data_IF_990657466538
#
_entry.id   IF_990657466538
#
_cell.length_a   1.000
_cell.length_b   1.000
_cell.length_c   1.000
_cell.angle_alpha   90.00
_cell.angle_beta   90.00
_cell.angle_gamma   90.00
#
_symmetry.space_group_name_H-M   'P 1'
#
loop_
_entity.id
_entity.type
_entity.pdbx_description
1 polymer ?
#
# COMPACT_ATOMS: atom_id res chain seq x y z
N UNK A 1 -20.14 1.28 7.08
CA UNK A 1 -19.98 1.98 5.97
C UNK A 1 -18.98 3.53 6.33
N UNK A 2 -17.56 3.30 6.68
CA UNK A 2 -16.97 4.55 6.92
C UNK A 2 -17.72 5.47 5.85
N UNK A 3 -18.09 6.86 6.27
CA UNK A 3 -18.68 7.72 5.59
C UNK A 3 -17.60 8.05 4.36
N UNK A 4 -17.88 8.47 3.17
CA UNK A 4 -17.18 9.14 2.17
C UNK A 4 -16.30 10.44 2.68
N UNK A 5 -15.31 11.17 2.69
CA UNK A 5 -14.65 12.33 3.10
C UNK A 5 -14.39 12.19 4.64
N UNK A 6 -15.05 10.94 5.40
CA UNK A 6 -13.99 11.17 7.22
C UNK A 6 -13.67 9.66 7.09
N UNK A 7 -12.36 9.60 6.70
CA UNK A 7 -12.20 8.33 7.42
C UNK A 7 -10.67 7.56 6.17
N UNK A 8 -10.21 6.96 7.05
CA UNK A 8 -8.99 5.95 6.30
C UNK A 8 -9.37 4.74 6.57
N UNK A 9 -8.68 3.64 5.29
CA UNK A 9 -8.54 1.87 5.15
C UNK A 9 -7.07 1.90 5.94
N UNK A 10 -7.23 0.47 6.66
CA UNK A 10 -5.91 -0.36 6.26
C UNK A 10 -6.48 -1.37 5.46
N UNK A 11 -5.34 -1.44 4.76
CA UNK A 11 -5.99 -2.66 3.57
C UNK A 11 -4.59 -3.60 3.87
N UNK A 12 -4.73 -5.02 4.87
CA UNK A 12 -4.26 -5.64 5.45
C UNK A 12 -3.86 -6.98 4.03
N UNK A 13 -1.93 -7.56 4.47
CA UNK A 13 -2.11 -8.62 4.04
C UNK A 13 -1.33 -9.26 5.26
N UNK A 14 -1.92 -11.02 5.34
CA UNK A 14 -1.45 -11.70 5.85
C UNK A 14 -1.15 -13.04 5.55
N UNK A 15 -0.10 -13.80 5.69
CA UNK A 15 0.52 -14.65 5.17
C UNK A 15 0.52 -15.93 6.51
N UNK A 16 0.10 -17.28 6.63
CA UNK A 16 0.12 -17.71 7.53
C UNK A 16 1.16 -18.86 7.54
N UNK A 17 1.69 -19.20 6.32
CA UNK A 17 2.61 -19.97 6.18
C UNK A 17 4.13 -19.73 6.75
N UNK A 18 4.05 -18.04 6.59
CA UNK A 18 5.24 -17.48 6.59
C UNK A 18 4.97 -16.68 7.90
N UNK A 19 3.97 -16.35 8.57
CA UNK A 19 3.82 -15.62 9.67
C UNK A 19 3.73 -14.23 9.20
N UNK A 20 4.07 -13.82 8.05
CA UNK A 20 4.21 -12.60 7.69
C UNK A 20 2.82 -11.70 7.69
N UNK A 21 3.16 -10.11 8.07
CA UNK A 21 2.25 -9.32 7.91
C UNK A 21 2.65 -7.93 7.74
N UNK A 22 1.59 -7.10 6.98
CA UNK A 22 2.02 -6.11 6.72
C UNK A 22 0.81 -5.00 5.90
N UNK A 23 0.58 -3.90 6.10
CA UNK A 23 -0.50 -3.11 5.67
C UNK A 23 -0.38 -2.02 4.93
N UNK A 24 -0.97 -1.47 4.05
CA UNK A 24 -1.07 0.18 3.84
C UNK A 24 -2.07 0.65 3.85
N UNK A 25 -2.02 1.95 3.94
CA UNK A 25 -3.62 2.87 4.20
C UNK A 25 -3.96 3.76 2.67
N UNK A 26 -5.35 3.60 2.89
CA UNK A 26 -5.72 4.00 1.82
C UNK A 26 -6.84 5.76 2.68
N UNK A 27 -6.58 6.54 1.90
CA UNK A 27 -7.18 7.76 1.97
C UNK A 27 -8.16 8.46 0.79
N UNK A 28 -9.06 8.99 1.07
CA UNK A 28 -10.22 9.55 -0.01
C UNK A 28 -9.64 10.79 -0.50
N UNK A 29 -9.30 11.09 -1.72
CA UNK A 29 -9.09 12.22 -2.21
C UNK A 29 -9.78 12.76 -3.07
N UNK A 30 -9.64 14.44 -3.72
CA UNK A 30 -10.74 15.32 -4.11
C UNK A 30 -10.94 14.81 -5.73
N UNK A 31 -10.36 13.51 -6.41
CA UNK A 31 -10.36 12.93 -7.29
C UNK A 31 -12.01 11.96 -7.46
N UNK A 32 -12.18 12.08 -6.24
CA UNK A 32 -13.32 10.75 -6.11
C UNK A 32 -12.43 9.32 -5.58
N UNK A 33 -11.13 9.30 -5.42
CA UNK A 33 -10.71 7.89 -5.37
C UNK A 33 -10.04 7.86 -4.07
N UNK A 34 -9.79 6.43 -3.59
CA UNK A 34 -8.65 6.17 -2.66
C UNK A 34 -7.62 6.02 -3.23
N UNK A 35 -6.40 6.89 -2.62
CA UNK A 35 -5.07 7.03 -2.74
C UNK A 35 -4.67 5.75 -1.58
N UNK A 36 -3.88 4.77 -2.05
CA UNK A 36 -3.63 3.69 -1.14
C UNK A 36 -1.79 4.05 -1.04
N UNK A 37 -1.58 3.94 0.20
CA UNK A 37 0.17 4.58 0.21
C UNK A 37 0.90 3.10 1.33
N UNK A 38 1.66 3.18 1.18
CA UNK A 38 2.77 2.35 1.62
C UNK A 38 3.61 2.68 2.68
N UNK A 39 3.70 2.72 3.53
CA UNK A 39 5.16 2.91 4.72
C UNK A 39 6.14 2.01 5.65
N UNK A 40 5.51 0.23 5.62
CA UNK A 40 6.10 0.16 6.72
C UNK A 40 7.58 -0.94 6.60
N UNK A 41 8.39 -0.11 5.59
CA UNK A 41 9.99 -0.23 5.81
C UNK A 41 10.72 0.57 5.83
N UNK A 42 11.39 0.65 6.24
CA UNK A 42 12.58 1.39 6.68
C UNK A 42 13.25 2.06 5.37
N UNK A 43 13.27 3.58 5.54
CA UNK A 43 13.42 4.29 4.26
C UNK A 43 14.41 3.93 3.23
N UNK A 44 15.64 3.15 3.64
CA UNK A 44 16.54 2.89 3.12
C UNK A 44 15.91 1.41 2.09
N UNK A 45 15.08 0.64 2.47
CA UNK A 45 14.61 -0.45 2.01
C UNK A 45 13.69 0.33 0.89
N UNK A 46 12.59 1.10 1.81
CA UNK A 46 11.79 1.93 0.15
C UNK A 46 12.58 2.34 -0.83
N UNK A 47 13.29 2.94 -1.05
CA UNK A 47 14.35 3.16 -2.00
C UNK A 47 14.98 2.73 -2.39
N UNK A 48 15.53 1.15 -2.22
CA UNK A 48 15.79 0.08 -2.74
C UNK A 48 14.53 -0.74 -3.53
N UNK A 49 13.31 -0.60 -3.11
CA UNK A 49 12.64 -1.32 -3.55
C UNK A 49 11.84 -0.64 -4.85
N UNK A 50 11.76 0.71 -4.75
CA UNK A 50 11.27 1.50 -5.97
C UNK A 50 12.58 2.32 -6.52
N UNK A 51 13.81 1.88 -6.51
CA UNK A 51 14.56 2.31 -7.27
C UNK A 51 14.75 1.69 -8.94
N UNK A 52 14.73 3.52 -9.68
CA UNK A 52 14.93 3.05 -11.02
C UNK A 52 12.86 3.14 -11.77
N UNK A 53 12.29 3.14 -10.55
CA UNK A 53 10.67 3.49 -10.64
C UNK A 53 10.61 4.88 -11.00
N UNK A 54 9.25 5.22 -11.55
CA UNK A 54 9.09 6.05 -11.28
C UNK A 54 7.79 6.46 -10.31
N UNK A 55 7.68 6.90 -9.18
CA UNK A 55 6.95 6.85 -7.75
C UNK A 55 6.68 8.45 -7.29
N UNK A 56 5.48 8.49 -6.76
CA UNK A 56 4.97 9.53 -6.01
C UNK A 56 4.92 8.99 -4.12
N UNK A 57 6.07 9.72 -3.65
CA UNK A 57 6.27 9.93 -1.89
C UNK A 57 5.37 11.32 -1.71
N UNK A 58 4.22 10.53 -0.24
CA UNK A 58 4.11 11.31 0.50
C UNK A 58 5.29 11.29 1.62
N UNK A 59 5.35 12.69 2.37
CA UNK A 59 6.15 12.66 3.46
C UNK A 59 5.80 11.76 4.88
N UNK A 60 4.07 12.07 4.74
CA UNK A 60 3.54 11.74 6.28
C UNK A 60 3.28 10.05 5.76
N UNK A 61 2.60 9.71 4.40
CA UNK A 61 1.97 8.15 4.54
C UNK A 61 3.04 7.27 3.82
N UNK A 62 4.30 8.15 3.40
CA UNK A 62 4.99 6.80 2.43
C UNK A 62 4.72 7.05 0.68
N UNK A 63 5.01 5.87 0.48
CA UNK A 63 5.03 5.82 -1.32
C UNK A 63 3.21 5.31 -1.87
N UNK A 64 2.64 6.61 -2.38
CA UNK A 64 1.39 5.95 -3.49
C UNK A 64 1.47 4.48 -4.12
N UNK A 65 1.03 3.72 -3.99
CA UNK A 65 1.13 2.04 -4.73
C UNK A 65 0.08 2.46 -5.95
N UNK A 66 -1.34 2.82 -5.69
CA UNK A 66 -2.14 2.88 -6.92
C UNK A 66 -3.55 3.83 -6.05
N UNK A 67 -4.11 4.25 -7.29
CA UNK A 67 -5.64 5.38 -6.86
C UNK A 67 -6.34 3.69 -6.87
N UNK A 68 -7.83 3.87 -6.11
CA UNK A 68 -8.72 2.68 -6.55
C UNK A 68 -10.31 3.44 -5.87
N UNK A 69 -11.76 2.76 -6.78
CA UNK A 69 -12.79 3.37 -6.02
C UNK A 69 -13.34 2.93 -4.59
N UNK A 70 -12.86 1.92 -4.60
CA UNK A 70 -13.42 1.25 -3.45
C UNK A 70 -12.31 -0.03 -2.76
N UNK A 71 -12.69 -0.52 -1.44
CA UNK A 71 -11.78 -0.85 -0.91
C UNK A 71 -11.53 -2.86 -1.28
N UNK A 72 -12.83 -3.28 -1.52
CA UNK A 72 -12.04 -4.85 -2.49
C UNK A 72 -11.10 -4.58 -3.16
N UNK A 73 -11.58 -3.24 -4.51
CA UNK A 73 -10.22 -3.08 -5.22
C UNK A 73 -8.64 -2.88 -4.60
N UNK A 74 -8.92 -2.02 -4.01
CA UNK A 74 -7.47 -1.94 -2.90
C UNK A 74 -7.14 -2.81 -2.33
N UNK A 75 -8.15 -4.01 -1.63
CA UNK A 75 -7.31 -5.13 -1.36
C UNK A 75 -6.49 -6.09 -2.31
N UNK A 76 -7.40 -6.41 -3.41
CA UNK A 76 -7.19 -7.33 -4.33
C UNK A 76 -5.85 -6.74 -5.06
N UNK A 77 -5.51 -5.81 -5.56
CA UNK A 77 -4.37 -5.36 -5.85
C UNK A 77 -3.53 -5.29 -4.73
N UNK A 78 -3.87 -4.35 -3.75
CA UNK A 78 -2.43 -4.91 -2.42
C UNK A 78 -2.24 -6.11 -2.54
N UNK A 79 -2.62 -7.16 -1.93
CA UNK A 79 -2.62 -8.44 -2.30
C UNK A 79 -1.68 -8.90 -3.29
N UNK A 80 -1.82 -8.82 -4.64
CA UNK A 80 -1.26 -8.69 -5.73
C UNK A 80 0.50 -7.86 -5.53
N UNK A 81 0.19 -6.74 -5.08
CA UNK A 81 1.53 -6.14 -5.08
C UNK A 81 2.44 -7.04 -4.05
N UNK A 82 2.21 -7.15 -2.87
CA UNK A 82 3.21 -7.61 -1.93
C UNK A 82 3.45 -8.95 -2.10
N UNK A 83 2.39 -9.88 -2.86
CA UNK A 83 2.94 -11.49 -3.33
C UNK A 83 4.09 -11.42 -4.62
N UNK A 84 3.73 -10.04 -5.15
CA UNK A 84 4.44 -10.11 -6.63
C UNK A 84 5.58 -9.18 -6.68
N UNK A 85 5.85 -8.32 -5.53
CA UNK A 85 6.60 -6.82 -5.18
C UNK A 85 7.72 -7.11 -4.00
N UNK A 86 6.43 -7.18 -2.96
CA UNK A 86 7.53 -7.03 -1.77
C UNK A 86 7.57 -7.87 -0.98
N UNK A 87 7.31 -9.52 -0.87
CA UNK A 87 7.58 -10.67 -0.69
C UNK A 87 8.83 -10.58 -1.37
N UNK A 88 9.11 -10.88 -2.69
CA UNK A 88 10.68 -11.27 -3.32
C UNK A 88 11.59 -10.38 -3.12
N UNK A 89 10.92 -9.11 -2.75
CA UNK A 89 12.06 -8.01 -2.57
C UNK A 89 12.98 -8.66 -1.06
N UNK A 90 11.57 -8.93 0.04
CA UNK A 90 12.28 -8.84 1.65
C UNK A 90 13.08 -10.63 1.71
N UNK A 91 12.70 -11.14 0.44
CA UNK A 91 13.70 -12.55 0.69
C UNK A 91 15.03 -12.68 0.37
N UNK A 92 15.52 -11.38 -0.61
CA UNK A 92 17.04 -11.24 -1.09
C UNK A 92 17.36 -10.30 0.01
#
# INVERSE_FOLDING_TARGET
>A
MIEKNYGHWHVDYYCEETNFYTTATGFWNDEGRWDVFFNELEADKMYKLFDGLDYEIDKDFGVLLFKVNDFNNAHDKFTKWVENVLLPFLEK
#
